data_IF_851603020935
#
_entry.id   IF_851603020935
#
_cell.length_a   1.000
_cell.length_b   1.000
_cell.length_c   1.000
_cell.angle_alpha   90.00
_cell.angle_beta   90.00
_cell.angle_gamma   90.00
#
_symmetry.space_group_name_H-M   'P 1'
#
loop_
_entity.id
_entity.type
_entity.pdbx_description
1 polymer ?
#
# COMPACT_ATOMS: atom_id res chain seq x y z
N UNK A 1 -2.68 -9.20 19.08
CA UNK A 1 -2.92 -7.67 19.13
C UNK A 1 -2.14 -6.56 17.94
N UNK A 2 -0.78 -6.58 17.34
CA UNK A 2 -0.22 -6.28 16.67
C UNK A 2 -1.07 -5.97 14.87
N UNK A 3 -1.50 -7.48 14.66
CA UNK A 3 -2.94 -7.63 13.49
C UNK A 3 -3.67 -6.64 13.33
N UNK A 4 -4.53 -6.57 14.44
CA UNK A 4 -5.82 -5.36 14.50
C UNK A 4 -5.32 -4.30 14.68
N UNK A 5 -3.92 -3.40 15.26
CA UNK A 5 -3.66 -2.63 15.08
C UNK A 5 -3.22 -2.40 13.34
N UNK A 6 -2.61 -2.93 12.90
CA UNK A 6 -2.01 -2.67 11.27
C UNK A 6 -3.03 -2.94 10.50
N UNK A 7 -4.42 -4.01 10.85
CA UNK A 7 -5.47 -3.88 9.87
C UNK A 7 -6.20 -2.19 10.08
N UNK A 8 -6.22 -1.70 10.52
CA UNK A 8 -7.14 -0.65 11.62
C UNK A 8 -6.70 0.41 11.16
N UNK A 9 -5.13 0.58 11.28
CA UNK A 9 -4.28 2.08 11.11
C UNK A 9 -4.02 2.41 10.09
N UNK A 10 -4.05 1.19 8.84
CA UNK A 10 -3.89 1.04 7.58
C UNK A 10 -5.08 2.04 6.87
N UNK A 11 -6.38 1.19 7.16
CA UNK A 11 -7.45 2.19 6.14
C UNK A 11 -7.80 3.34 6.73
N UNK A 12 -7.34 3.56 8.16
CA UNK A 12 -7.72 4.96 8.68
C UNK A 12 -6.79 5.78 8.15
N UNK A 13 -5.50 5.90 8.28
CA UNK A 13 -4.29 6.48 8.06
C UNK A 13 -4.81 7.14 6.49
N UNK A 14 -5.01 6.55 5.33
CA UNK A 14 -5.40 6.80 3.91
C UNK A 14 -6.97 7.67 3.67
N UNK A 15 -7.82 7.24 5.30
CA UNK A 15 -8.96 8.19 4.96
C UNK A 15 -8.76 9.20 5.66
N UNK A 16 -7.74 9.90 6.75
CA UNK A 16 -7.32 10.79 7.16
C UNK A 16 -7.08 11.51 5.90
N UNK A 17 -5.81 10.80 5.08
CA UNK A 17 -5.04 11.57 4.05
C UNK A 17 -5.91 11.92 2.92
N UNK A 18 -7.48 11.18 2.67
CA UNK A 18 -8.02 11.00 1.54
C UNK A 18 -8.92 12.59 2.06
N UNK A 19 -9.41 12.98 2.80
CA UNK A 19 -10.35 13.46 3.69
C UNK A 19 -9.18 15.55 3.53
N UNK A 20 -8.06 15.01 3.95
CA UNK A 20 -6.95 16.24 3.72
C UNK A 20 -6.58 16.76 2.36
N UNK A 21 -6.61 15.56 1.37
CA UNK A 21 -6.27 15.32 -0.28
C UNK A 21 -7.63 16.52 -0.63
N UNK A 22 -8.90 16.23 -0.42
CA UNK A 22 -10.01 16.48 -0.50
C UNK A 22 -10.31 18.30 -0.41
N UNK A 23 -10.19 18.11 0.89
CA UNK A 23 -10.67 20.07 1.49
C UNK A 23 -8.94 20.78 0.93
N UNK A 24 -7.80 19.89 0.24
CA UNK A 24 -6.57 21.15 -0.09
C UNK A 24 -7.59 21.23 -1.56
N UNK A 25 -8.21 20.07 -2.29
CA UNK A 25 -8.69 20.62 -3.58
C UNK A 25 -9.82 21.43 -3.75
N UNK A 26 -10.49 21.19 -2.70
CA UNK A 26 -11.53 22.40 -2.91
C UNK A 26 -11.12 23.92 -2.20
N UNK A 27 -10.56 24.19 -2.07
CA UNK A 27 -9.18 25.07 -1.67
C UNK A 27 -8.64 25.89 -2.80
N UNK A 28 -8.27 25.07 -3.66
CA UNK A 28 -8.12 25.42 -4.93
C UNK A 28 -9.12 26.29 -5.87
N UNK A 29 -10.56 25.11 -5.96
CA UNK A 29 -11.49 25.77 -6.94
C UNK A 29 -11.72 26.93 -6.66
N UNK A 30 -11.51 27.56 -5.58
CA UNK A 30 -11.84 29.17 -4.93
C UNK A 30 -10.38 29.77 -4.70
N UNK A 31 -9.66 29.31 -5.03
CA UNK A 31 -8.38 29.98 -4.51
C UNK A 31 -7.76 30.80 -5.61
N UNK A 32 -7.00 32.00 -5.37
CA UNK A 32 -6.25 32.37 -6.39
C UNK A 32 -5.01 31.65 -7.10
N UNK A 33 -4.97 32.47 -7.88
CA UNK A 33 -3.80 31.65 -9.15
C UNK A 33 -2.38 31.59 -8.04
N UNK A 34 -2.09 31.98 -7.17
CA UNK A 34 -0.84 31.94 -5.92
C UNK A 34 -0.88 30.93 -5.20
N UNK A 35 -1.76 31.19 -5.04
CA UNK A 35 -2.14 30.10 -3.37
C UNK A 35 -2.39 28.41 -4.31
N UNK A 36 -3.03 28.35 -6.12
CA UNK A 36 -2.85 27.24 -6.22
C UNK A 36 -1.30 26.23 -6.79
N UNK A 37 -0.68 27.52 -6.88
CA UNK A 37 1.07 26.85 -7.34
C UNK A 37 1.12 26.06 -5.96
N UNK A 38 1.10 26.45 -4.67
CA UNK A 38 1.46 25.79 -3.39
C UNK A 38 0.98 24.53 -2.98
N UNK A 39 -0.56 24.65 -3.54
CA UNK A 39 -1.47 23.78 -3.35
C UNK A 39 -1.26 22.08 -4.30
N UNK A 40 -1.11 22.40 -5.53
CA UNK A 40 -0.89 21.42 -6.59
C UNK A 40 0.25 20.54 -6.40
N UNK A 41 1.35 21.00 -5.85
CA UNK A 41 2.36 20.40 -5.41
C UNK A 41 2.50 19.36 -4.16
N UNK A 42 2.00 20.02 -3.12
CA UNK A 42 1.37 19.23 -1.61
C UNK A 42 0.14 18.41 -1.84
N UNK A 43 -0.65 18.56 -2.81
CA UNK A 43 -1.51 17.33 -3.23
C UNK A 43 -1.13 16.25 -3.74
N UNK A 44 -0.24 16.63 -4.47
CA UNK A 44 0.66 15.61 -5.36
C UNK A 44 1.17 14.66 -4.40
N UNK A 45 2.00 15.18 -3.22
CA UNK A 45 2.44 14.48 -2.86
C UNK A 45 2.32 13.79 -1.76
N UNK A 46 1.08 14.31 -0.60
CA UNK A 46 -0.44 13.15 -0.12
C UNK A 46 -0.77 12.55 -1.32
N UNK A 47 -1.13 12.73 -2.12
CA UNK A 47 -1.55 11.32 -3.41
C UNK A 47 -0.86 10.50 -3.38
N UNK A 48 0.86 10.58 -3.49
CA UNK A 48 1.94 9.47 -3.58
C UNK A 48 2.15 9.25 -2.14
N UNK A 49 1.67 9.69 -1.31
CA UNK A 49 1.58 9.11 0.08
C UNK A 49 0.41 8.55 0.71
N UNK A 50 -0.90 8.34 -0.16
CA UNK A 50 -1.61 7.73 0.05
C UNK A 50 -0.99 6.06 -0.89
N UNK A 51 -0.77 6.26 -1.96
CA UNK A 51 -0.31 5.01 -2.78
C UNK A 51 0.51 3.85 -1.97
N UNK A 52 1.90 5.19 -1.14
CA UNK A 52 2.75 4.59 -1.00
C UNK A 52 2.60 3.29 0.31
N UNK A 53 1.58 4.29 1.07
CA UNK A 53 0.62 3.19 2.52
C UNK A 53 -0.13 2.26 1.77
N UNK A 54 -0.92 2.45 0.42
CA UNK A 54 -1.61 1.42 -0.05
C UNK A 54 -0.65 0.38 0.16
N UNK A 55 0.90 0.58 -0.91
CA UNK A 55 0.97 -0.59 -1.18
C UNK A 55 2.03 -1.37 -0.07
N UNK A 56 2.20 -0.60 1.24
CA UNK A 56 2.90 -1.02 2.12
C UNK A 56 2.19 -2.04 3.24
N UNK A 57 0.94 -1.70 2.67
CA UNK A 57 -0.06 -2.18 3.36
C UNK A 57 -0.76 -3.30 2.86
N UNK A 58 -0.75 -3.40 1.67
CA UNK A 58 -0.96 -5.06 0.86
C UNK A 58 0.59 -5.45 0.86
N UNK A 59 1.53 -5.54 0.88
CA UNK A 59 2.89 -5.84 1.48
C UNK A 59 3.04 -6.27 3.01
N UNK A 60 2.75 -5.58 3.94
CA UNK A 60 2.63 -6.42 4.82
C UNK A 60 1.20 -7.63 5.47
N UNK A 61 -0.02 -7.40 4.58
CA UNK A 61 -1.05 -8.50 4.60
C UNK A 61 -0.20 -10.19 3.97
N UNK A 62 0.93 -9.58 3.01
CA UNK A 62 1.86 -11.42 2.53
C UNK A 62 2.48 -11.85 3.54
N UNK A 63 1.65 -13.02 3.06
CA UNK A 63 2.65 -14.55 4.47
C UNK A 63 3.71 -15.18 3.96
N UNK A 64 4.53 -13.70 3.86
CA UNK A 64 5.71 -13.94 3.65
C UNK A 64 6.94 -13.40 4.61
N UNK A 65 7.35 -14.12 5.58
CA UNK A 65 8.85 -13.31 6.10
C UNK A 65 9.66 -12.56 5.44
N UNK A 66 9.92 -11.12 5.61
CA UNK A 66 9.96 -10.48 7.61
C UNK A 66 8.19 -9.85 7.22
N UNK A 67 7.37 -9.75 7.08
CA UNK A 67 6.56 -8.77 6.52
C UNK A 67 5.90 -9.30 7.72
N UNK A 68 4.51 -8.81 8.48
CA UNK A 68 3.85 -8.78 9.68
C UNK A 68 2.81 -10.07 9.37
N UNK A 69 2.18 -9.96 7.85
CA UNK A 69 1.24 -11.00 7.61
C UNK A 69 2.17 -12.81 7.70
N UNK A 70 3.49 -12.62 7.79
CA UNK A 70 4.98 -13.83 7.64
C UNK A 70 4.27 -14.04 9.37
N UNK A 71 4.52 -13.47 10.03
CA UNK A 71 4.33 -13.96 11.43
C UNK A 71 2.92 -14.30 11.96
N UNK A 72 2.22 -13.42 11.75
CA UNK A 72 0.41 -13.82 11.12
C UNK A 72 0.09 -15.18 11.11
N UNK A 73 0.99 -15.55 9.77
CA UNK A 73 0.85 -16.69 9.46
C UNK A 73 1.15 -17.34 10.12
N UNK A 74 2.61 -17.51 10.98
CA UNK A 74 3.61 -18.34 11.80
C UNK A 74 2.26 -18.70 12.95
N UNK A 75 1.72 -17.49 13.65
CA UNK A 75 0.37 -17.70 14.74
C UNK A 75 -0.65 -18.78 14.73
N UNK A 76 -1.10 -18.44 13.21
CA UNK A 76 -2.16 -19.16 12.90
C UNK A 76 -2.03 -20.92 12.76
N UNK A 77 -0.65 -21.19 12.25
CA UNK A 77 -0.41 -22.49 11.68
C UNK A 77 -0.38 -23.35 12.78
N UNK A 78 -0.71 -24.50 12.29
CA UNK A 78 -0.07 -25.78 13.89
C UNK A 78 1.04 -26.31 13.36
N UNK A 79 1.67 -26.54 14.32
CA UNK A 79 2.61 -26.99 14.22
C UNK A 79 2.64 -28.50 13.14
N UNK A 80 3.18 -28.81 12.24
CA UNK A 80 4.67 -28.81 12.24
C UNK A 80 5.05 -27.46 11.05
N UNK A 81 4.08 -26.73 10.60
CA UNK A 81 3.60 -25.93 9.03
C UNK A 81 3.93 -24.45 10.16
N UNK A 82 3.87 -24.35 10.87
CA UNK A 82 5.04 -22.91 11.66
C UNK A 82 6.49 -23.04 11.51
N UNK A 83 7.23 -24.00 11.53
CA UNK A 83 8.28 -24.55 11.43
C UNK A 83 9.09 -24.77 10.20
N UNK A 84 8.38 -24.49 9.29
CA UNK A 84 8.90 -24.42 7.81
C UNK A 84 8.46 -22.90 7.88
N UNK A 85 7.92 -22.37 8.10
CA UNK A 85 7.70 -20.89 7.71
C UNK A 85 8.53 -20.30 8.28
N UNK A 86 8.98 -20.18 9.66
CA UNK A 86 10.36 -19.46 10.67
C UNK A 86 11.62 -19.99 9.85
N UNK A 87 11.78 -21.08 9.16
CA UNK A 87 12.98 -21.39 8.48
C UNK A 87 13.27 -20.71 6.90
N UNK A 88 12.18 -20.03 6.46
CA UNK A 88 11.90 -18.96 5.62
C UNK A 88 12.36 -17.55 5.98
N UNK A 89 12.10 -17.17 7.30
CA UNK A 89 12.74 -15.92 7.81
C UNK A 89 13.73 -15.17 7.44
N UNK A 90 14.91 -15.82 7.75
CA UNK A 90 16.64 -15.34 6.84
C UNK A 90 16.00 -15.05 5.20
N UNK A 91 15.98 -15.41 4.63
CA UNK A 91 15.33 -15.77 3.20
C UNK A 91 14.60 -14.54 2.64
N UNK A 92 13.56 -14.01 3.63
CA UNK A 92 12.88 -13.39 3.94
C UNK A 92 13.16 -11.62 3.00
N UNK A 93 14.35 -11.76 3.81
CA UNK A 93 15.00 -10.32 2.90
C UNK A 93 15.43 -10.04 1.33
N UNK A 94 15.87 -11.36 1.29
CA UNK A 94 16.77 -12.17 0.11
C UNK A 94 15.61 -11.87 -0.91
N UNK A 95 14.01 -12.48 -0.90
CA UNK A 95 13.08 -12.15 -1.84
C UNK A 95 12.69 -10.84 -1.92
N UNK A 96 12.49 -9.93 -1.09
CA UNK A 96 12.38 -8.64 -1.23
C UNK A 96 13.53 -7.73 -1.82
N UNK A 97 14.89 -7.98 -1.68
CA UNK A 97 15.63 -7.34 -2.46
C UNK A 97 15.64 -7.85 -3.80
N UNK A 98 15.81 -8.95 -4.37
CA UNK A 98 15.20 -10.19 -5.58
C UNK A 98 13.95 -9.50 -6.31
N UNK A 99 13.10 -9.13 -5.55
CA UNK A 99 11.73 -8.20 -6.28
C UNK A 99 12.53 -7.23 -6.11
N UNK A 100 13.00 -6.39 -5.82
CA UNK A 100 13.37 -4.89 -6.18
C UNK A 100 14.28 -4.98 -6.92
N UNK A 101 15.24 -5.51 -7.29
CA UNK A 101 16.34 -6.01 -8.41
C UNK A 101 15.77 -6.38 -9.91
N UNK A 102 15.03 -7.54 -9.32
CA UNK A 102 14.21 -8.01 -10.77
C UNK A 102 13.09 -7.01 -11.19
N UNK A 103 12.81 -6.05 -10.35
CA UNK A 103 11.75 -5.27 -10.98
C UNK A 103 11.15 -4.50 -10.01
N UNK A 104 12.39 -3.37 -9.90
CA UNK A 104 11.84 -2.02 -9.03
C UNK A 104 10.40 -1.47 -9.19
N UNK A 105 10.09 -1.50 -10.11
CA UNK A 105 8.44 -0.64 -10.50
C UNK A 105 7.63 -1.70 -11.75
N UNK A 106 7.60 -2.26 -12.23
CA UNK A 106 7.00 -3.17 -13.03
C UNK A 106 5.82 -3.94 -12.63
N UNK A 107 6.43 -4.47 -11.28
CA UNK A 107 5.32 -5.42 -10.32
C UNK A 107 4.31 -4.92 -9.57
N UNK A 108 4.75 -3.08 -9.20
CA UNK A 108 3.64 -2.00 -8.96
C UNK A 108 3.04 -1.48 -10.12
N UNK A 109 3.35 -1.66 -11.37
CA UNK A 109 2.72 -1.06 -12.15
C UNK A 109 2.01 -1.98 -12.93
N UNK A 110 2.21 -3.06 -12.96
CA UNK A 110 1.37 -4.19 -13.35
C UNK A 110 0.21 -4.70 -13.07
N UNK A 111 0.16 -4.80 -11.27
CA UNK A 111 -0.73 -4.91 -10.35
C UNK A 111 -1.87 -3.86 -10.58
N UNK A 112 -0.96 -2.48 -10.77
CA UNK A 112 -2.24 -1.49 -10.58
C UNK A 112 -2.56 -1.30 -12.09
N UNK A 113 -2.45 -1.47 -13.04
CA UNK A 113 -2.52 -1.54 -14.64
C UNK A 113 -3.97 -2.59 -14.53
N UNK A 114 -3.57 -4.09 -13.97
CA UNK A 114 -4.11 -5.08 -13.93
C UNK A 114 -5.69 -4.75 -13.04
N UNK A 115 -5.47 -3.86 -11.99
CA UNK A 115 -6.82 -3.72 -11.14
C UNK A 115 -7.32 -2.53 -11.60
N UNK A 116 -7.01 -1.36 -11.96
CA UNK A 116 -7.55 -0.26 -12.82
C UNK A 116 -8.66 -0.49 -14.15
N UNK A 117 -7.69 -1.41 -15.10
CA UNK A 117 -8.20 -2.01 -16.26
C UNK A 117 -9.34 -3.08 -16.07
N UNK A 118 -9.55 -4.05 -15.09
CA UNK A 118 -10.03 -4.83 -14.76
C UNK A 118 -11.26 -4.40 -14.08
N UNK A 119 -11.38 -3.72 -12.95
CA UNK A 119 -12.06 -3.31 -12.30
C UNK A 119 -12.71 -1.97 -12.31
N UNK A 120 -11.85 -0.88 -12.63
CA UNK A 120 -12.06 0.42 -13.08
C UNK A 120 -12.74 0.92 -14.26
N UNK A 121 -11.81 0.64 -15.40
CA UNK A 121 -12.37 0.58 -16.85
C UNK A 121 -13.75 -0.64 -17.20
N UNK A 122 -13.52 -1.72 -16.81
CA UNK A 122 -14.43 -2.89 -17.02
C UNK A 122 -16.06 -2.70 -16.48
N UNK A 123 -16.13 -1.33 -15.60
CA UNK A 123 -17.23 -0.78 -14.50
C UNK A 123 -17.29 0.44 -15.48
N UNK A 124 -16.71 1.05 -16.40
CA UNK A 124 -17.04 2.28 -16.21
C UNK A 124 -17.01 1.90 -18.27
N UNK A 125 -16.48 0.95 -18.73
CA UNK A 125 -17.51 0.94 -20.37
C UNK A 125 -18.45 0.20 -19.93
N UNK A 126 -19.53 1.19 -20.17
CA UNK A 126 -21.18 1.14 -21.34
C UNK A 126 -21.10 1.05 -22.27
#
# INVERSE_FOLDING_TARGET
MLLKIILVNFPVMNLYLAYFISHLMFQTVSGSLFLKFFIYPVTFMLFIGVMINLILGVFNLIPIPPLDGGRIAVSLLPEPFSGYLVKLEPFGIILLLILLLIDPGNFLTVSFNYIVNNVVLRNLSL
#
